data_IF_077568133453
#
_entry.id   IF_077568133453
#
_cell.length_a   1.000
_cell.length_b   1.000
_cell.length_c   1.000
_cell.angle_alpha   90.00
_cell.angle_beta   90.00
_cell.angle_gamma   90.00
#
_symmetry.space_group_name_H-M   'P 1'
#
loop_
_entity.id
_entity.type
_entity.pdbx_description
1 polymer ?
#
# COMPACT_ATOMS: atom_id res chain seq x y z
N UNK A 1 37.76 66.30 58.31
CA UNK A 1 38.61 65.52 58.50
C UNK A 1 38.85 64.70 57.63
N UNK A 2 39.58 64.31 56.46
CA UNK A 2 40.23 63.44 55.74
C UNK A 2 39.00 62.65 54.90
N UNK A 3 39.56 62.37 53.47
CA UNK A 3 40.60 62.32 52.39
C UNK A 3 40.27 61.92 51.32
N UNK A 4 41.53 62.04 50.56
CA UNK A 4 42.02 61.82 49.10
C UNK A 4 40.65 61.24 48.35
N UNK A 5 41.27 61.47 47.24
CA UNK A 5 41.44 60.64 46.00
C UNK A 5 41.04 61.33 44.47
N UNK A 6 42.50 61.23 43.81
CA UNK A 6 42.54 60.54 42.92
C UNK A 6 42.24 60.54 41.44
N UNK A 7 42.89 61.36 40.57
CA UNK A 7 42.07 61.00 39.11
C UNK A 7 42.33 59.10 38.60
N UNK A 8 41.43 59.29 37.81
CA UNK A 8 41.67 58.13 36.73
C UNK A 8 40.64 58.09 35.54
N UNK A 9 40.97 58.64 34.42
CA UNK A 9 40.31 58.65 33.35
C UNK A 9 40.29 56.98 33.10
N UNK A 10 38.50 57.19 32.46
CA UNK A 10 38.39 55.99 31.80
C UNK A 10 38.07 55.87 30.33
N UNK A 11 38.85 54.85 29.95
CA UNK A 11 39.22 54.90 28.51
C UNK A 11 37.66 53.51 27.81
N UNK A 12 36.91 54.51 27.34
CA UNK A 12 35.94 53.35 26.80
C UNK A 12 36.10 52.42 26.07
N UNK A 13 36.64 51.44 26.35
CA UNK A 13 36.92 49.87 25.14
C UNK A 13 35.70 49.12 24.29
N UNK A 14 35.32 49.94 23.38
CA UNK A 14 34.24 49.16 22.62
C UNK A 14 35.01 47.60 22.24
N UNK A 15 34.39 46.97 23.08
CA UNK A 15 34.48 45.67 22.79
C UNK A 15 33.31 45.10 21.55
N UNK A 16 33.49 45.11 20.56
CA UNK A 16 32.42 44.35 19.38
C UNK A 16 32.63 43.61 19.40
N UNK A 17 31.16 42.51 20.27
CA UNK A 17 30.74 41.30 20.11
C UNK A 17 30.61 41.21 18.75
N UNK A 18 31.43 39.86 18.09
CA UNK A 18 30.81 39.20 16.83
C UNK A 18 30.32 38.05 16.97
N UNK A 19 28.62 38.24 16.82
CA UNK A 19 27.90 37.54 16.92
C UNK A 19 27.84 36.21 15.45
N UNK A 20 28.68 35.40 15.91
CA UNK A 20 28.65 34.50 14.38
C UNK A 20 27.23 33.41 14.40
N UNK A 21 26.27 34.10 13.47
CA UNK A 21 25.53 33.96 13.04
C UNK A 21 25.66 32.42 11.97
N UNK A 22 25.25 31.46 13.17
CA UNK A 22 25.44 29.45 12.37
C UNK A 22 24.25 29.84 11.61
N UNK A 23 25.03 29.91 10.40
CA UNK A 23 23.67 29.22 9.02
C UNK A 23 23.42 27.90 9.16
N UNK A 24 22.06 27.81 9.45
CA UNK A 24 21.75 26.60 9.79
C UNK A 24 20.90 26.26 7.97
N UNK A 25 21.92 25.26 7.80
CA UNK A 25 22.00 24.24 6.51
C UNK A 25 20.11 24.29 6.03
N UNK A 26 19.37 24.10 4.84
CA UNK A 26 18.47 24.23 4.68
C UNK A 26 18.36 22.48 5.03
N UNK A 27 17.13 21.82 5.62
CA UNK A 27 17.00 20.82 5.20
C UNK A 27 16.61 20.41 3.68
N UNK A 28 16.72 19.11 3.11
CA UNK A 28 16.23 18.55 1.87
C UNK A 28 15.25 18.74 2.17
N UNK A 29 14.30 19.27 1.05
CA UNK A 29 13.00 19.30 1.01
C UNK A 29 12.46 17.68 0.86
N UNK A 30 11.31 17.29 1.66
CA UNK A 30 11.22 16.02 1.74
C UNK A 30 10.08 15.85 0.73
N UNK A 31 10.99 14.74 -0.71
CA UNK A 31 10.17 14.41 -1.77
C UNK A 31 8.99 13.75 -1.13
N UNK A 32 7.98 14.83 -1.33
CA UNK A 32 6.67 14.57 -1.07
C UNK A 32 6.15 12.93 -2.12
N UNK A 33 5.77 11.86 -1.62
CA UNK A 33 5.81 10.82 -2.61
C UNK A 33 4.20 10.69 -3.34
N UNK A 34 4.18 10.67 -4.51
CA UNK A 34 2.91 11.02 -4.96
C UNK A 34 1.77 10.31 -4.37
N UNK A 35 0.25 10.80 -4.23
CA UNK A 35 -0.93 10.10 -3.52
C UNK A 35 -0.85 8.77 -3.63
N UNK A 36 -1.44 8.42 -3.13
CA UNK A 36 -2.00 6.64 -3.65
C UNK A 36 -3.12 6.66 -3.72
N UNK A 37 -3.53 6.59 -5.03
CA UNK A 37 -4.90 6.11 -5.88
C UNK A 37 -5.31 4.55 -5.86
N UNK A 38 -6.13 4.35 -5.10
CA UNK A 38 -6.54 3.00 -5.22
C UNK A 38 -7.50 2.82 -6.14
N UNK A 39 -7.51 1.54 -7.21
CA UNK A 39 -7.95 1.47 -7.98
C UNK A 39 -9.72 1.13 -8.22
N UNK A 40 -10.60 1.99 -8.93
CA UNK A 40 -11.76 1.80 -8.99
C UNK A 40 -12.20 0.92 -8.77
N UNK A 41 -13.50 0.78 -7.93
CA UNK A 41 -14.50 -0.74 -7.59
C UNK A 41 -15.37 -0.32 -6.15
N UNK A 42 -16.53 -1.55 -5.68
CA UNK A 42 -17.69 -0.75 -4.83
C UNK A 42 -16.76 -0.99 -3.46
N UNK A 43 -16.00 -1.35 -3.22
CA UNK A 43 -15.43 -1.45 -2.26
C UNK A 43 -14.28 -0.40 -2.24
N UNK A 44 -13.72 0.58 -2.63
CA UNK A 44 -12.45 1.09 -2.59
C UNK A 44 -12.78 2.42 -1.62
N UNK A 45 -13.76 2.58 -1.29
CA UNK A 45 -13.95 3.57 -0.32
C UNK A 45 -13.98 3.05 1.41
N UNK A 46 -14.86 1.74 1.12
CA UNK A 46 -14.85 0.58 2.33
C UNK A 46 -12.90 0.61 2.77
N UNK A 47 -12.24 0.06 1.90
CA UNK A 47 -10.71 -0.46 1.92
C UNK A 47 -10.02 0.71 2.32
N UNK A 48 -10.07 2.26 1.93
CA UNK A 48 -9.86 3.05 2.21
C UNK A 48 -9.77 3.89 3.57
N UNK A 49 -11.32 3.73 4.08
CA UNK A 49 -11.80 3.86 5.36
C UNK A 49 -10.96 3.08 6.14
N UNK A 50 -11.27 1.79 6.08
CA UNK A 50 -10.57 0.22 7.22
C UNK A 50 -9.06 0.65 7.34
N UNK A 51 -8.54 0.32 5.91
CA UNK A 51 -7.23 0.45 6.13
C UNK A 51 -6.18 1.76 6.67
N UNK A 52 -6.59 2.81 6.19
CA UNK A 52 -6.17 4.31 7.33
C UNK A 52 -6.26 4.58 8.55
N UNK A 53 -6.72 3.61 8.74
CA UNK A 53 -7.16 3.97 10.39
C UNK A 53 -5.60 4.22 11.08
N UNK A 54 -4.66 2.74 11.06
CA UNK A 54 -3.75 2.48 11.31
C UNK A 54 -2.17 2.97 10.86
N UNK A 55 -2.20 2.95 9.69
CA UNK A 55 -1.62 2.90 9.25
C UNK A 55 -1.64 3.54 7.61
N UNK A 56 0.07 4.25 6.41
CA UNK A 56 -1.02 4.20 5.23
C UNK A 56 -0.87 3.31 4.37
N UNK A 57 -1.68 3.40 3.10
CA UNK A 57 -2.04 2.20 1.79
C UNK A 57 -1.13 2.11 1.25
N UNK A 58 0.06 2.41 1.93
CA UNK A 58 1.73 2.23 0.68
C UNK A 58 1.97 0.47 0.54
N UNK A 59 1.79 -0.18 2.14
CA UNK A 59 1.81 -1.76 2.25
C UNK A 59 0.71 -2.42 1.29
N UNK A 60 -0.04 -1.85 0.76
CA UNK A 60 -1.36 -2.39 -0.08
C UNK A 60 -0.97 -1.95 -1.08
N UNK A 61 -0.76 -1.71 -2.12
CA UNK A 61 -0.40 -1.21 -2.98
C UNK A 61 0.86 -1.87 -3.54
N UNK A 62 1.90 -1.59 -3.01
CA UNK A 62 3.11 -2.09 -2.78
C UNK A 62 3.58 -3.86 -3.08
N UNK A 63 2.71 -4.78 -3.37
CA UNK A 63 2.85 -6.03 -3.31
C UNK A 63 1.37 -6.84 -3.52
N UNK A 64 1.06 -7.68 -4.56
CA UNK A 64 0.60 -8.21 -4.90
C UNK A 64 0.79 -9.84 -4.15
N UNK A 65 -0.32 -10.42 -3.41
CA UNK A 65 -0.17 -11.44 -2.60
C UNK A 65 -1.32 -12.75 -3.22
N UNK A 66 -1.14 -14.06 -2.65
CA UNK A 66 -2.40 -14.74 -2.77
C UNK A 66 -3.15 -14.46 -1.50
N UNK A 67 -4.35 -14.91 -2.35
CA UNK A 67 -5.65 -15.34 -1.31
C UNK A 67 -5.26 -15.73 0.10
N UNK A 68 -4.74 -16.24 0.34
CA UNK A 68 -4.50 -17.30 1.78
C UNK A 68 -3.35 -16.38 2.43
N UNK A 69 -2.35 -15.72 2.02
CA UNK A 69 -1.47 -14.67 2.40
C UNK A 69 -2.34 -13.13 2.82
N UNK A 70 -3.55 -12.94 1.84
CA UNK A 70 -4.19 -11.68 2.19
C UNK A 70 -4.53 -11.62 3.56
N UNK A 71 -5.04 -13.11 3.55
CA UNK A 71 -6.49 -13.69 4.65
C UNK A 71 -5.07 -13.19 5.80
N UNK A 72 -3.85 -13.70 6.17
CA UNK A 72 -3.40 -14.16 6.75
C UNK A 72 -2.94 -12.34 7.05
N UNK A 73 -2.78 -11.52 6.20
CA UNK A 73 -2.51 -9.81 6.43
C UNK A 73 -3.53 -9.70 7.50
N UNK A 74 -4.52 -9.91 6.69
CA UNK A 74 -6.07 -8.78 7.74
C UNK A 74 -6.16 -9.75 8.75
N UNK A 75 -6.17 -11.00 9.00
CA UNK A 75 -6.25 -11.68 10.49
C UNK A 75 -4.81 -10.96 11.52
N UNK A 76 -4.23 -10.60 11.27
CA UNK A 76 -3.43 -9.77 11.83
C UNK A 76 -3.60 -8.65 12.30
N UNK A 77 -4.10 -8.05 10.98
CA UNK A 77 -4.61 -6.71 11.41
C UNK A 77 -5.76 -6.89 12.50
N UNK A 78 -6.45 -7.47 12.53
CA UNK A 78 -7.78 -8.01 13.68
C UNK A 78 -7.23 -8.16 14.99
N UNK A 79 -5.94 -8.95 15.03
CA UNK A 79 -5.28 -9.27 15.95
C UNK A 79 -4.96 -7.98 16.61
N UNK A 80 -4.57 -6.84 15.90
CA UNK A 80 -3.89 -5.36 16.42
C UNK A 80 -5.00 -4.71 16.66
N UNK A 81 -6.19 -4.84 16.90
CA UNK A 81 -7.28 -4.09 17.31
C UNK A 81 -8.23 -3.18 15.86
N UNK A 82 -7.76 -3.47 13.97
CA UNK A 82 -8.88 -3.42 13.21
C UNK A 82 -10.15 -3.78 13.59
N UNK A 83 -10.81 -3.39 13.47
CA UNK A 83 -12.76 -4.15 13.25
C UNK A 83 -13.23 -3.71 12.09
N UNK A 84 -13.90 -4.86 11.64
CA UNK A 84 -14.87 -4.86 10.51
C UNK A 84 -15.94 -5.95 10.77
N UNK A 85 -17.45 -5.29 10.17
CA UNK A 85 -18.36 -6.30 10.11
C UNK A 85 -18.09 -7.70 9.29
N UNK A 86 -18.42 -9.20 9.05
CA UNK A 86 -18.31 -9.74 8.11
C UNK A 86 -18.55 -9.95 6.84
N UNK A 87 -20.00 -9.04 6.51
CA UNK A 87 -20.04 -7.89 5.52
C UNK A 87 -19.29 -7.40 4.89
N UNK A 88 -18.26 -6.36 5.35
CA UNK A 88 -17.37 -5.21 5.47
C UNK A 88 -16.09 -6.23 4.83
N UNK A 89 -15.62 -7.12 5.59
CA UNK A 89 -14.51 -8.44 5.19
C UNK A 89 -14.58 -8.92 4.40
N UNK A 90 -15.62 -8.90 3.51
CA UNK A 90 -16.28 -9.81 2.59
C UNK A 90 -16.13 -8.96 1.59
N UNK A 91 -15.89 -7.53 1.45
CA UNK A 91 -16.48 -7.05 0.43
C UNK A 91 -14.81 -6.60 0.16
N UNK A 92 -13.88 -5.99 1.32
CA UNK A 92 -12.61 -5.92 1.64
C UNK A 92 -11.81 -7.10 0.81
N UNK A 93 -11.90 -8.34 1.10
CA UNK A 93 -11.41 -9.47 0.74
C UNK A 93 -11.44 -9.43 -0.74
N UNK A 94 -12.85 -9.24 -1.11
CA UNK A 94 -12.63 -9.45 -2.44
C UNK A 94 -11.94 -8.10 -3.21
N UNK A 95 -12.25 -7.39 -3.06
CA UNK A 95 -11.56 -6.35 -3.33
C UNK A 95 -9.95 -6.06 -3.56
N UNK A 96 -9.60 -6.39 -2.79
CA UNK A 96 -7.62 -6.15 -2.39
C UNK A 96 -7.05 -7.83 -2.93
N UNK A 97 -8.43 -8.68 -3.53
CA UNK A 97 -7.78 -10.09 -4.29
C UNK A 97 -7.92 -9.40 -5.91
N UNK A 98 -9.42 -9.23 -6.17
CA UNK A 98 -9.37 -8.44 -7.36
C UNK A 98 -8.29 -7.23 -8.29
N UNK A 99 -7.52 -6.69 -6.77
CA UNK A 99 -7.23 -5.38 -7.19
C UNK A 99 -5.65 -5.73 -6.93
N UNK A 100 -4.89 -6.60 -6.22
CA UNK A 100 -3.93 -6.86 -5.28
C UNK A 100 -3.45 -8.08 -5.35
N UNK A 101 -4.43 -9.21 -5.59
CA UNK A 101 -4.37 -10.37 -5.77
C UNK A 101 -3.77 -11.38 -6.58
N UNK A 102 -2.63 -12.36 -6.54
CA UNK A 102 -2.09 -13.33 -7.66
C UNK A 102 -2.81 -14.92 -7.54
N UNK A 103 -3.09 -15.96 -8.04
CA UNK A 103 -3.81 -16.85 -8.13
C UNK A 103 -2.75 -18.07 -9.32
N UNK A 104 -2.48 -18.98 -8.25
CA UNK A 104 -2.56 -20.41 -9.09
C UNK A 104 -3.34 -20.93 -9.84
N UNK A 105 -3.67 -20.76 -11.35
CA UNK A 105 -4.92 -21.27 -12.00
C UNK A 105 -5.10 -22.62 -11.92
N UNK A 106 -3.96 -23.86 -11.23
CA UNK A 106 -4.03 -24.85 -10.68
C UNK A 106 -4.19 -25.31 -9.31
N UNK A 107 -3.99 -24.18 -8.60
CA UNK A 107 -4.00 -24.35 -6.89
C UNK A 107 -6.13 -23.88 -6.57
N UNK A 108 -6.05 -22.88 -7.06
CA UNK A 108 -6.81 -21.53 -6.69
C UNK A 108 -8.77 -22.52 -6.39
N UNK A 109 -9.05 -21.80 -5.54
CA UNK A 109 -10.61 -22.74 -5.34
C UNK A 109 -11.61 -21.25 -6.88
N UNK A 110 -12.91 -22.04 -7.06
CA UNK A 110 -13.49 -21.43 -7.53
C UNK A 110 -13.89 -19.94 -7.68
N UNK A 111 -14.02 -19.89 -6.13
CA UNK A 111 -13.98 -18.13 -5.51
C UNK A 111 -12.88 -17.68 -5.89
N UNK A 112 -11.79 -18.38 -5.53
CA UNK A 112 -10.70 -17.25 -5.27
C UNK A 112 -9.98 -16.61 -7.22
N UNK A 113 -10.61 -17.66 -7.93
CA UNK A 113 -10.39 -17.63 -9.08
C UNK A 113 -11.43 -16.72 -9.74
N UNK A 114 -12.31 -16.39 -9.50
CA UNK A 114 -13.26 -15.50 -9.69
C UNK A 114 -12.89 -13.53 -9.09
N UNK A 115 -12.61 -14.15 -8.03
CA UNK A 115 -11.85 -12.81 -7.12
C UNK A 115 -10.59 -12.35 -8.11
N UNK A 116 -9.69 -12.85 -8.28
CA UNK A 116 -9.02 -12.91 -8.52
C UNK A 116 -8.32 -12.30 -10.02
N UNK A 117 -9.21 -13.15 -11.06
CA UNK A 117 -9.18 -12.97 -12.38
C UNK A 117 -10.63 -11.89 -12.74
N UNK A 118 -11.29 -11.51 -12.10
CA UNK A 118 -12.89 -11.26 -11.96
C UNK A 118 -13.48 -11.92 -13.03
N UNK A 119 -14.03 -12.78 -12.88
CA UNK A 119 -14.09 -14.02 -14.15
C UNK A 119 -15.93 -13.94 -13.31
N UNK A 120 -17.03 -14.89 -14.14
CA UNK A 120 -18.15 -15.52 -13.81
C UNK A 120 -17.79 -16.97 -13.36
N UNK A 121 -18.65 -17.65 -12.51
CA UNK A 121 -18.64 -19.28 -11.89
C UNK A 121 -18.29 -19.64 -12.96
N UNK A 122 -18.94 -19.75 -14.33
CA UNK A 122 -18.81 -20.88 -15.32
C UNK A 122 -17.34 -20.74 -16.30
N UNK A 123 -16.79 -19.58 -15.79
CA UNK A 123 -15.51 -19.27 -16.38
C UNK A 123 -14.13 -19.81 -15.49
N UNK A 124 -14.87 -19.86 -14.23
CA UNK A 124 -13.78 -20.46 -12.97
C UNK A 124 -14.04 -21.93 -13.40
N UNK A 125 -15.53 -23.10 -13.52
CA UNK A 125 -15.52 -23.58 -13.42
C UNK A 125 -14.94 -24.27 -14.72
N UNK A 126 -14.54 -23.72 -15.86
CA UNK A 126 -14.23 -24.28 -16.89
C UNK A 126 -12.72 -23.91 -16.50
N UNK A 127 -11.79 -23.17 -15.96
CA UNK A 127 -10.28 -23.16 -15.75
C UNK A 127 -10.43 -23.99 -14.91
N UNK A 128 -10.95 -24.71 -13.87
CA UNK A 128 -10.96 -26.06 -13.44
C UNK A 128 -10.66 -27.22 -13.48
N UNK A 129 -12.00 -27.42 -14.71
CA UNK A 129 -11.81 -28.55 -15.50
C UNK A 129 -10.61 -28.76 -16.91
N UNK A 130 -9.94 -27.52 -17.04
CA UNK A 130 -9.59 -27.66 -18.18
C UNK A 130 -7.78 -27.95 -17.35
N UNK A 131 -7.82 -28.29 -15.97
CA UNK A 131 -6.66 -28.19 -15.55
C UNK A 131 -5.66 -29.63 -16.03
N UNK A 132 -4.23 -29.61 -16.16
CA UNK A 132 -3.43 -28.34 -15.73
C UNK A 132 -3.50 -27.60 -16.90
N UNK A 133 -3.38 -26.58 -16.17
CA UNK A 133 -2.93 -24.84 -16.76
C UNK A 133 -1.57 -24.98 -17.11
N UNK A 134 -0.45 -25.48 -18.82
CA UNK A 134 0.61 -24.94 -18.43
C UNK A 134 1.47 -23.90 -18.62
N UNK A 135 0.58 -22.80 -19.39
CA UNK A 135 1.32 -21.68 -19.67
C UNK A 135 0.01 -20.70 -19.46
N UNK A 136 0.02 -19.22 -19.35
CA UNK A 136 -1.14 -18.31 -19.30
C UNK A 136 -1.81 -18.20 -20.99
N UNK A 137 -1.01 -18.75 -21.78
CA UNK A 137 -1.77 -18.86 -23.18
C UNK A 137 -3.01 -20.15 -23.01
N UNK A 138 -2.54 -20.83 -22.21
CA UNK A 138 -3.84 -22.25 -22.41
C UNK A 138 -5.35 -21.34 -21.51
N UNK A 139 -5.03 -20.83 -20.98
CA UNK A 139 -6.29 -20.04 -20.57
C UNK A 139 -6.77 -19.40 -22.05
N UNK A 140 -6.46 -18.78 -22.91
CA UNK A 140 -7.55 -18.52 -24.72
C UNK A 140 -8.03 -19.99 -24.80
N UNK A 141 -8.02 -21.04 -24.40
CA UNK A 141 -8.88 -21.81 -25.10
C UNK A 141 -10.26 -21.77 -24.34
N UNK A 142 -10.16 -21.26 -23.18
CA UNK A 142 -11.61 -21.07 -22.60
C UNK A 142 -12.16 -19.82 -23.26
N UNK A 143 -14.14 -19.80 -22.97
CA UNK A 143 -14.29 -18.96 -23.64
C UNK A 143 -14.33 -17.74 -22.21
N UNK A 144 -14.64 -16.36 -22.99
CA UNK A 144 -14.04 -15.42 -22.03
C UNK A 144 -13.04 -15.06 -21.73
N UNK A 145 -12.03 -15.86 -22.07
CA UNK A 145 -10.03 -15.52 -22.01
C UNK A 145 -10.08 -14.58 -23.22
N UNK A 146 -10.07 -13.51 -23.88
CA UNK A 146 -9.53 -13.33 -24.96
C UNK A 146 -8.22 -12.43 -24.73
N UNK A 147 -7.72 -12.00 -25.68
CA UNK A 147 -6.29 -11.58 -25.55
C UNK A 147 -5.82 -9.96 -24.58
N UNK A 148 -7.17 -9.46 -24.66
CA UNK A 148 -7.59 -8.73 -23.95
C UNK A 148 -7.42 -8.70 -22.68
N UNK A 149 -8.34 -9.82 -22.01
CA UNK A 149 -8.43 -10.14 -20.83
C UNK A 149 -7.54 -11.17 -20.13
N UNK A 150 -6.68 -11.37 -20.72
CA UNK A 150 -5.22 -12.43 -20.76
C UNK A 150 -4.25 -11.54 -20.36
N UNK A 151 -4.08 -10.83 -21.34
CA UNK A 151 -2.89 -9.31 -21.20
C UNK A 151 -3.23 -8.45 -19.59
N UNK A 152 -4.34 -8.21 -18.90
CA UNK A 152 -4.86 -7.53 -18.08
C UNK A 152 -4.64 -8.04 -16.43
N UNK A 153 -4.68 -9.71 -16.99
CA UNK A 153 -4.55 -10.59 -15.79
C UNK A 153 -2.65 -11.57 -14.88
N UNK A 154 -2.05 -11.23 -16.64
CA UNK A 154 -1.11 -12.08 -16.78
C UNK A 154 0.02 -12.06 -15.63
N UNK A 155 -0.06 -10.55 -14.96
CA UNK A 155 0.98 -10.07 -13.76
C UNK A 155 0.12 -10.73 -12.55
N UNK A 156 -1.17 -11.42 -12.60
CA UNK A 156 -1.70 -11.61 -11.42
C UNK A 156 -1.41 -13.33 -11.58
N UNK A 157 -1.15 -14.00 -12.28
CA UNK A 157 -0.87 -15.48 -12.60
C UNK A 157 0.42 -15.97 -12.02
N UNK A 158 0.60 -17.13 -11.23
CA UNK A 158 1.40 -17.86 -10.84
C UNK A 158 1.60 -19.17 -10.92
N UNK A 159 2.52 -19.92 -11.54
CA UNK A 159 2.52 -21.31 -11.54
C UNK A 159 3.29 -22.46 -11.20
#
# INVERSE_FOLDING_TARGET
MNRFRFAASAAIVVLTLAVSVRGAAPAPAATQLPPIVLPEGDARDLVKRLCEECHSLQSLVARRRLPSEWREVLDKMYSQGMAATDDEDAKVVIYINANFGKIDPNKGTAKELMSVLEISQTQADAVIAARPIAAVEDLAKIPGFDEKKIAAIRDRLVF
#
